data_IF_527225213369
#
_entry.id   IF_527225213369
#
_cell.length_a   1.000
_cell.length_b   1.000
_cell.length_c   1.000
_cell.angle_alpha   90.00
_cell.angle_beta   90.00
_cell.angle_gamma   90.00
#
_symmetry.space_group_name_H-M   'P 1'
#
loop_
_entity.id
_entity.type
_entity.pdbx_description
1 polymer ?
#
# COMPACT_ATOMS: atom_id res chain seq x y z
N UNK A 1 -0.48 -2.70 -11.83
CA UNK A 1 -1.61 -3.65 -13.27
C UNK A 1 -2.83 -3.20 -12.87
N UNK A 2 -3.92 -3.48 -13.83
CA UNK A 2 -5.20 -3.35 -13.39
C UNK A 2 -5.77 -4.54 -14.28
N UNK A 3 -6.61 -5.84 -13.59
CA UNK A 3 -7.06 -6.80 -14.27
C UNK A 3 -8.56 -6.35 -14.95
N UNK A 4 -8.83 -6.88 -16.38
CA UNK A 4 -9.44 -6.22 -16.83
C UNK A 4 -10.21 -7.64 -17.39
N UNK A 5 -11.66 -7.39 -17.73
CA UNK A 5 -12.46 -8.18 -18.24
C UNK A 5 -12.91 -7.71 -19.35
N UNK A 6 -13.52 -8.80 -20.09
CA UNK A 6 -13.97 -8.94 -21.79
C UNK A 6 -14.56 -7.33 -21.84
N UNK A 7 -14.10 -6.64 -22.67
CA UNK A 7 -14.44 -5.75 -23.00
C UNK A 7 -14.46 -4.47 -22.38
N UNK A 8 -13.17 -4.16 -21.87
CA UNK A 8 -12.42 -3.12 -20.85
C UNK A 8 -12.13 -2.95 -22.58
N UNK A 9 -11.79 -0.97 -21.84
CA UNK A 9 -11.41 -0.64 -23.65
C UNK A 9 -10.78 1.23 -22.71
N UNK A 10 -9.61 1.58 -22.94
CA UNK A 10 -9.46 2.94 -22.44
C UNK A 10 -9.56 3.74 -23.38
N UNK A 11 -10.37 4.66 -23.27
CA UNK A 11 -10.15 6.10 -24.13
C UNK A 11 -9.58 7.41 -23.41
N UNK A 12 -9.12 7.46 -24.34
CA UNK A 12 -8.09 8.81 -23.87
C UNK A 12 -9.52 10.30 -23.67
N UNK A 13 -10.41 10.13 -23.94
CA UNK A 13 -11.51 11.43 -23.53
C UNK A 13 -11.82 11.14 -22.44
N UNK A 14 -12.39 9.89 -22.30
CA UNK A 14 -13.15 9.86 -20.82
C UNK A 14 -11.83 9.59 -19.60
N UNK A 15 -10.76 9.10 -20.05
CA UNK A 15 -9.59 9.51 -19.16
C UNK A 15 -9.28 10.93 -18.82
N UNK A 16 -8.61 11.64 -19.70
CA UNK A 16 -8.78 13.60 -19.86
C UNK A 16 -9.45 13.91 -18.73
N UNK A 17 -11.33 13.69 -19.57
CA UNK A 17 -12.01 14.06 -18.57
C UNK A 17 -12.36 13.70 -16.98
N UNK A 18 -12.32 12.52 -17.04
CA UNK A 18 -12.34 12.24 -15.35
C UNK A 18 -10.95 12.65 -14.61
N UNK A 19 -9.80 12.48 -15.17
CA UNK A 19 -8.52 13.33 -14.31
C UNK A 19 -8.98 14.86 -14.21
N UNK A 20 -9.23 15.42 -15.44
CA UNK A 20 -9.51 16.49 -14.41
C UNK A 20 -10.52 17.26 -13.87
N UNK A 21 -11.98 15.84 -13.52
CA UNK A 21 -12.78 16.08 -12.82
C UNK A 21 -11.96 15.70 -11.18
N UNK A 22 -12.05 14.74 -11.03
CA UNK A 22 -11.20 14.31 -9.28
C UNK A 22 -9.80 14.80 -9.45
N UNK A 23 -9.12 15.22 -10.08
CA UNK A 23 -7.64 15.67 -9.90
C UNK A 23 -7.35 16.57 -10.31
N UNK A 24 -8.34 18.13 -10.33
CA UNK A 24 -7.95 19.74 -10.88
C UNK A 24 -7.02 20.31 -10.75
N UNK A 25 -6.05 19.53 -9.48
CA UNK A 25 -4.74 20.13 -9.26
C UNK A 25 -3.46 19.70 -10.05
N UNK A 26 -3.71 18.51 -10.90
CA UNK A 26 -3.02 18.20 -12.10
C UNK A 26 -2.53 19.15 -12.80
N UNK A 27 -1.35 19.02 -13.58
CA UNK A 27 -1.24 19.34 -14.68
C UNK A 27 -1.81 19.05 -15.78
N UNK A 28 -2.13 19.47 -16.43
CA UNK A 28 -2.73 19.43 -18.43
C UNK A 28 -1.94 18.48 -18.92
N UNK A 29 -2.74 17.12 -19.31
CA UNK A 29 -2.05 16.42 -19.80
C UNK A 29 -1.37 16.88 -21.37
N UNK A 30 -0.49 17.17 -21.44
CA UNK A 30 0.83 17.03 -22.98
C UNK A 30 0.88 15.79 -23.39
N UNK A 31 1.76 16.21 -24.67
CA UNK A 31 2.50 14.91 -25.83
C UNK A 31 1.98 13.58 -25.68
N UNK A 32 0.43 13.60 -25.75
CA UNK A 32 -0.42 12.84 -25.85
C UNK A 32 -0.15 11.89 -27.21
N UNK A 33 0.47 10.55 -27.17
CA UNK A 33 0.81 9.75 -27.50
C UNK A 33 -0.14 8.45 -28.09
N UNK A 34 -0.51 7.86 -28.80
CA UNK A 34 -1.80 6.86 -29.08
C UNK A 34 -1.06 6.11 -29.94
N UNK A 35 -0.55 4.40 -30.15
CA UNK A 35 -0.71 3.31 -30.67
C UNK A 35 -1.75 2.44 -30.51
N UNK A 36 -1.44 1.66 -31.29
CA UNK A 36 -2.04 0.47 -31.51
C UNK A 36 -2.84 -0.25 -30.11
N UNK A 37 -1.71 -0.76 -28.88
CA UNK A 37 -2.09 -1.17 -27.57
C UNK A 37 -1.18 -0.06 -26.60
N UNK A 38 -0.88 0.96 -26.83
CA UNK A 38 -0.08 1.99 -25.96
C UNK A 38 -0.84 3.59 -25.97
N UNK A 39 -0.94 3.79 -24.50
CA UNK A 39 -1.59 5.54 -24.28
C UNK A 39 0.22 5.90 -23.54
N UNK A 40 0.56 7.03 -23.95
CA UNK A 40 1.37 7.77 -22.82
C UNK A 40 0.88 9.11 -23.07
N UNK A 41 1.16 10.19 -22.44
CA UNK A 41 1.40 11.61 -22.09
C UNK A 41 1.95 12.11 -20.91
N UNK A 42 2.19 13.61 -20.95
CA UNK A 42 3.06 14.34 -20.01
C UNK A 42 2.64 14.65 -19.02
N UNK A 43 2.94 14.73 -18.04
CA UNK A 43 2.16 14.93 -16.86
C UNK A 43 3.05 16.22 -15.99
N UNK A 44 3.34 17.44 -16.88
CA UNK A 44 4.52 18.51 -15.72
C UNK A 44 5.76 17.52 -16.13
N UNK A 45 6.87 17.22 -15.21
CA UNK A 45 7.89 16.83 -15.13
C UNK A 45 7.61 14.90 -15.46
N UNK A 46 6.45 14.41 -15.45
CA UNK A 46 6.01 13.22 -15.29
C UNK A 46 5.62 12.93 -16.58
N UNK A 47 6.13 11.64 -16.72
CA UNK A 47 5.53 10.36 -18.07
C UNK A 47 4.39 9.64 -17.89
N UNK A 48 3.08 9.60 -18.17
CA UNK A 48 2.49 8.08 -17.64
C UNK A 48 2.58 7.84 -18.84
N UNK A 49 2.74 6.39 -19.08
CA UNK A 49 2.94 5.27 -19.87
C UNK A 49 2.16 3.94 -19.61
N UNK A 50 1.00 3.83 -20.54
CA UNK A 50 0.12 2.53 -20.21
C UNK A 50 0.33 1.70 -21.19
N UNK A 51 0.13 0.27 -21.08
CA UNK A 51 0.14 -0.58 -22.21
C UNK A 51 -1.08 -1.98 -22.17
N UNK A 52 -1.94 -1.76 -22.94
CA UNK A 52 -2.99 -2.99 -22.76
C UNK A 52 -2.39 -4.32 -23.52
N UNK A 53 -2.23 -5.43 -22.40
CA UNK A 53 -2.07 -6.93 -22.61
C UNK A 53 -3.09 -7.61 -22.97
N UNK A 54 -3.51 -8.84 -23.74
CA UNK A 54 -4.73 -9.22 -24.43
C UNK A 54 -4.86 -10.35 -23.69
N UNK A 55 -4.38 -10.78 -22.89
CA UNK A 55 -3.76 -12.03 -21.81
C UNK A 55 -4.04 -11.63 -20.73
N UNK A 56 -4.68 -12.20 -19.54
CA UNK A 56 -4.42 -12.34 -17.96
C UNK A 56 -3.28 -11.82 -17.42
N UNK A 57 -3.20 -11.24 -16.48
CA UNK A 57 -2.04 -11.57 -15.04
C UNK A 57 -1.31 -12.71 -14.56
N UNK A 58 -0.16 -13.32 -15.27
CA UNK A 58 0.34 -14.27 -15.19
C UNK A 58 0.24 -14.45 -13.46
N UNK A 59 -0.52 -16.30 -13.63
CA UNK A 59 -1.19 -16.10 -12.49
C UNK A 59 0.29 -16.49 -11.11
N UNK A 60 0.84 -16.35 -11.58
CA UNK A 60 2.07 -16.29 -10.63
C UNK A 60 2.43 -15.04 -9.64
N UNK A 61 2.54 -14.34 -10.16
CA UNK A 61 1.94 -12.72 -9.98
C UNK A 61 0.58 -11.86 -9.34
N UNK A 62 -0.23 -13.41 -8.86
CA UNK A 62 -1.22 -12.77 -7.90
C UNK A 62 -2.36 -13.67 -7.09
N UNK A 63 -2.32 -14.84 -8.34
CA UNK A 63 -2.37 -16.21 -7.42
C UNK A 63 -2.26 -16.83 -6.15
N UNK A 64 -1.74 -16.61 -4.93
CA UNK A 64 -0.92 -16.40 -3.82
C UNK A 64 -1.48 -15.89 -2.66
N UNK A 65 -2.29 -17.15 -1.56
CA UNK A 65 -2.95 -16.16 -0.54
C UNK A 65 -2.32 -15.30 -0.03
N UNK A 66 -0.86 -15.07 0.27
CA UNK A 66 -0.17 -14.22 0.84
C UNK A 66 -0.83 -12.76 0.31
N UNK A 67 -1.31 -12.64 -1.21
CA UNK A 67 -1.37 -11.44 -1.42
C UNK A 67 -3.05 -10.71 -1.44
N UNK A 68 -3.84 -11.48 -0.88
CA UNK A 68 -5.26 -11.65 -0.69
C UNK A 68 -4.91 -10.30 0.40
N UNK A 69 -5.54 -9.47 0.55
CA UNK A 69 -5.76 -8.46 2.15
C UNK A 69 -7.19 -9.07 2.62
N UNK A 70 -6.88 -8.62 4.10
CA UNK A 70 -8.43 -8.58 4.81
C UNK A 70 -9.37 -8.33 4.58
N UNK A 71 -8.92 -6.95 3.82
CA UNK A 71 -9.89 -5.92 2.95
C UNK A 71 -10.62 -6.82 1.94
N UNK A 72 -9.88 -7.67 1.16
CA UNK A 72 -10.51 -8.28 -0.22
C UNK A 72 -10.29 -9.42 0.23
N UNK A 73 -10.83 -11.01 0.42
CA UNK A 73 -10.76 -11.78 1.30
C UNK A 73 -10.75 -13.41 0.06
N UNK A 74 -11.74 -12.40 -0.94
CA UNK A 74 -12.46 -13.13 -1.90
C UNK A 74 -11.59 -12.85 -3.21
N UNK A 75 -10.54 -11.79 -3.13
CA UNK A 75 -10.31 -11.15 -4.17
C UNK A 75 -9.22 -12.15 -5.55
N UNK A 76 -8.71 -13.50 -4.86
CA UNK A 76 -8.46 -14.05 -6.04
C UNK A 76 -9.78 -15.06 -6.66
N UNK A 77 -10.91 -15.27 -6.13
CA UNK A 77 -11.99 -16.04 -7.21
C UNK A 77 -12.65 -15.16 -8.04
N UNK A 78 -12.70 -13.84 -7.55
CA UNK A 78 -13.06 -12.59 -8.12
C UNK A 78 -12.42 -12.35 -9.33
N UNK A 79 -10.89 -12.40 -9.26
CA UNK A 79 -10.05 -12.40 -10.43
C UNK A 79 -9.59 -13.36 -11.61
N UNK A 80 -10.35 -14.86 -11.30
CA UNK A 80 -10.11 -15.87 -11.91
C UNK A 80 -10.58 -15.13 -13.29
N UNK A 81 -11.62 -14.79 -13.58
CA UNK A 81 -12.25 -14.67 -14.92
C UNK A 81 -11.95 -13.48 -15.93
N UNK A 82 -10.93 -12.47 -15.66
CA UNK A 82 -10.17 -11.84 -15.98
C UNK A 82 -9.05 -12.32 -17.62
N UNK A 83 -9.13 -11.47 -18.32
CA UNK A 83 -8.54 -12.25 -19.91
C UNK A 83 -7.58 -10.80 -20.13
N UNK A 84 -7.69 -9.67 -20.12
CA UNK A 84 -7.04 -8.75 -20.32
C UNK A 84 -6.48 -7.80 -19.17
N UNK A 85 -4.92 -7.34 -19.18
CA UNK A 85 -4.27 -6.26 -18.62
C UNK A 85 -3.52 -5.27 -18.62
N UNK A 86 -3.97 -3.93 -17.78
CA UNK A 86 -3.46 -2.84 -17.99
C UNK A 86 -1.94 -2.26 -17.45
N UNK A 87 -0.92 -2.33 -17.77
CA UNK A 87 0.31 -2.00 -17.13
C UNK A 87 -0.20 -0.74 -17.31
N UNK A 88 0.45 0.20 -16.68
CA UNK A 88 0.66 1.35 -16.22
C UNK A 88 1.97 1.80 -15.27
N UNK A 89 2.51 2.81 -15.93
CA UNK A 89 3.72 3.08 -14.94
C UNK A 89 3.73 5.04 -15.26
N UNK A 90 4.53 5.37 -13.82
CA UNK A 90 4.44 6.86 -13.83
C UNK A 90 5.93 7.31 -13.51
N UNK A 91 6.96 7.66 -14.29
CA UNK A 91 8.38 7.81 -14.42
C UNK A 91 8.38 9.25 -14.64
N UNK A 92 9.45 10.09 -14.19
CA UNK A 92 9.96 11.02 -14.11
C UNK A 92 10.63 11.97 -13.43
N UNK A 93 10.98 13.58 -12.99
CA UNK A 93 11.34 14.28 -12.29
C UNK A 93 10.32 14.08 -10.73
N UNK A 94 10.77 13.32 -9.79
CA UNK A 94 10.02 14.29 -8.14
C UNK A 94 10.61 12.69 -7.69
N UNK A 95 9.96 12.65 -6.27
CA UNK A 95 10.47 11.50 -5.18
C UNK A 95 9.28 10.29 -5.59
N UNK A 96 9.92 9.37 -5.00
CA UNK A 96 9.28 7.97 -5.13
C UNK A 96 7.63 7.91 -4.86
N UNK A 97 7.57 8.86 -3.66
CA UNK A 97 6.42 8.96 -3.45
C UNK A 97 5.57 9.88 -4.37
N UNK A 98 6.33 11.01 -5.08
CA UNK A 98 5.33 11.92 -6.31
C UNK A 98 4.62 11.03 -6.74
N UNK A 99 5.69 10.45 -7.76
CA UNK A 99 5.10 9.10 -8.66
C UNK A 99 4.16 8.27 -8.44
N UNK A 100 4.51 7.66 -7.14
CA UNK A 100 3.71 7.01 -6.61
C UNK A 100 2.11 7.59 -6.15
N UNK A 101 1.75 9.04 -5.84
CA UNK A 101 0.41 9.53 -5.81
C UNK A 101 -0.25 9.45 -7.19
N UNK A 102 0.76 10.15 -7.96
CA UNK A 102 0.66 10.11 -9.70
C UNK A 102 -0.20 9.23 -10.23
N UNK A 103 0.89 7.74 -10.28
CA UNK A 103 0.33 6.89 -10.90
C UNK A 103 -1.10 6.24 -9.77
N UNK A 104 -1.07 6.44 -8.53
CA UNK A 104 -2.44 6.12 -7.74
C UNK A 104 -3.43 6.76 -8.88
N UNK A 105 -3.75 8.21 -8.64
CA UNK A 105 -4.58 9.26 -9.20
C UNK A 105 -4.48 8.77 -10.62
N UNK A 106 -3.62 8.04 -11.37
CA UNK A 106 -4.36 7.68 -12.98
C UNK A 106 -4.91 6.31 -13.10
N UNK A 107 -4.38 5.87 -11.70
CA UNK A 107 -4.80 4.37 -11.78
C UNK A 107 -6.45 4.48 -11.73
N UNK A 108 -6.73 4.80 -10.35
CA UNK A 108 -8.13 5.36 -10.02
C UNK A 108 -8.90 5.75 -11.01
N UNK A 109 -8.62 6.58 -12.10
CA UNK A 109 -8.93 7.72 -13.16
C UNK A 109 -10.02 6.51 -13.92
N UNK A 110 -8.52 5.26 -14.37
CA UNK A 110 -8.64 4.21 -15.35
C UNK A 110 -9.64 2.82 -14.76
N UNK A 111 -9.58 2.77 -13.36
CA UNK A 111 -10.60 2.30 -13.25
C UNK A 111 -11.65 2.85 -13.09
N UNK A 112 -12.37 3.66 -13.09
CA UNK A 112 -13.70 4.52 -13.31
C UNK A 112 -14.08 4.18 -15.01
N UNK A 113 -13.12 4.52 -16.06
CA UNK A 113 -13.00 4.86 -17.06
C UNK A 113 -13.21 4.00 -18.11
N UNK A 114 -12.49 2.43 -17.77
CA UNK A 114 -11.90 1.14 -18.51
C UNK A 114 -13.17 0.28 -18.56
N UNK A 115 -14.37 1.03 -18.06
CA UNK A 115 -15.66 0.47 -18.04
C UNK A 115 -15.82 -1.13 -17.31
N UNK A 116 -14.84 -2.08 -17.60
CA UNK A 116 -14.97 -3.24 -16.44
C UNK A 116 -13.90 -3.64 -16.20
N UNK A 117 -12.73 -2.89 -14.84
CA UNK A 117 -12.02 -3.20 -14.41
C UNK A 117 -12.45 -5.05 -13.38
N UNK A 118 -11.58 -5.36 -13.15
CA UNK A 118 -11.97 -7.02 -12.10
C UNK A 118 -11.01 -6.70 -11.10
N UNK A 119 -10.21 -6.08 -10.73
CA UNK A 119 -9.27 -5.08 -9.34
C UNK A 119 -8.08 -4.81 -10.17
N UNK A 120 -7.17 -4.54 -9.04
CA UNK A 120 -5.94 -3.84 -9.25
C UNK A 120 -4.80 -4.67 -8.73
N UNK A 121 -4.04 -5.17 -9.05
CA UNK A 121 -2.53 -5.24 -8.62
C UNK A 121 -1.59 -4.40 -8.44
N UNK A 122 -1.05 -3.94 -7.30
CA UNK A 122 -0.69 -2.39 -6.79
C UNK A 122 1.45 -2.96 -6.50
N UNK A 123 1.93 -2.22 -6.80
CA UNK A 123 3.39 -1.81 -6.06
C UNK A 123 4.03 -3.80 -6.35
N UNK A 124 5.27 -3.73 -5.86
CA UNK A 124 5.89 -4.51 -6.47
C UNK A 124 5.58 -6.27 -5.23
N UNK A 125 5.19 -6.16 -4.68
CA UNK A 125 4.28 -7.27 -3.31
C UNK A 125 3.26 -7.91 -3.87
N UNK A 126 2.47 -7.37 -5.06
CA UNK A 126 1.46 -7.51 -5.49
C UNK A 126 0.12 -7.57 -5.05
N UNK A 127 -0.08 -6.63 -4.03
CA UNK A 127 -1.29 -5.97 -3.28
C UNK A 127 -2.61 -5.93 -4.00
N UNK A 128 -3.45 -6.85 -3.68
CA UNK A 128 -4.85 -7.00 -4.61
C UNK A 128 -6.23 -5.88 -3.83
N UNK A 129 -6.07 -5.18 -4.53
CA UNK A 129 -7.34 -4.01 -4.26
C UNK A 129 -8.90 -4.42 -5.17
N UNK A 130 -9.88 -4.39 -5.03
CA UNK A 130 -10.80 -4.03 -5.73
C UNK A 130 -11.13 -2.33 -6.11
N UNK A 131 -11.76 -2.88 -7.22
CA UNK A 131 -11.97 -1.51 -7.76
C UNK A 131 -12.55 0.00 -7.27
N UNK A 132 -13.37 -0.74 -6.58
CA UNK A 132 -14.09 0.01 -5.60
C UNK A 132 -13.10 0.86 -4.65
N UNK A 133 -12.97 0.08 -4.04
CA UNK A 133 -11.85 0.58 -2.73
C UNK A 133 -10.66 1.47 -2.96
N UNK A 134 -10.19 0.97 -4.25
CA UNK A 134 -9.05 1.84 -4.81
C UNK A 134 -9.25 2.76 -4.82
N UNK A 135 -10.48 3.42 -5.74
CA UNK A 135 -11.30 4.46 -5.81
C UNK A 135 -11.26 5.57 -4.37
N UNK A 136 -11.95 4.62 -3.43
CA UNK A 136 -12.87 4.98 -2.56
C UNK A 136 -11.20 6.08 -1.97
N UNK A 137 -10.58 5.08 -1.52
CA UNK A 137 -8.71 5.54 -0.42
C UNK A 137 -8.38 6.51 -1.69
N UNK A 138 -8.10 6.25 -2.76
CA UNK A 138 -7.48 7.22 -3.72
C UNK A 138 -7.96 8.47 -3.38
N UNK A 139 -9.55 8.56 -3.63
CA UNK A 139 -10.32 10.03 -3.74
C UNK A 139 -10.04 10.49 -2.06
N UNK A 140 -10.17 9.35 -1.03
CA UNK A 140 -10.09 10.32 0.16
C UNK A 140 -9.11 10.94 0.65
N UNK A 141 -8.22 10.28 0.27
CA UNK A 141 -6.29 10.62 0.56
C UNK A 141 -5.99 11.68 -0.13
N UNK A 142 -5.94 10.98 -1.68
CA UNK A 142 -5.03 12.08 -2.64
C UNK A 142 -5.57 13.29 -2.38
N UNK A 143 -4.59 14.21 -2.76
CA UNK A 143 -3.42 14.07 -2.93
C UNK A 143 -2.42 14.51 -1.26
N UNK A 144 -3.11 14.86 -0.37
CA UNK A 144 -3.02 15.34 1.08
C UNK A 144 -1.93 14.56 1.67
N UNK A 145 -2.62 13.42 1.74
CA UNK A 145 -1.65 12.41 2.33
C UNK A 145 -1.34 10.79 1.67
N UNK A 146 -0.57 10.04 1.97
CA UNK A 146 0.09 9.27 1.39
C UNK A 146 -1.40 7.57 1.87
N UNK A 147 -1.28 7.29 0.85
CA UNK A 147 -2.92 5.82 0.66
C UNK A 147 -2.00 4.96 1.22
N UNK A 148 -1.58 4.57 2.26
CA UNK A 148 -0.78 3.65 2.50
C UNK A 148 -1.41 2.10 2.67
N UNK A 149 -2.66 2.55 3.23
CA UNK A 149 -3.83 1.33 3.01
C UNK A 149 -3.91 0.65 1.54
N UNK A 150 -3.66 1.61 0.29
CA UNK A 150 -3.33 0.98 -0.94
C UNK A 150 -1.73 0.30 -0.98
N UNK A 151 -0.58 1.05 -0.77
CA UNK A 151 0.60 1.11 -1.10
C UNK A 151 1.16 -0.01 -0.19
N UNK A 152 0.67 -0.11 1.23
CA UNK A 152 1.52 -0.91 1.76
C UNK A 152 0.35 -2.19 2.67
N UNK A 153 1.04 -3.30 2.49
CA UNK A 153 -0.02 -4.93 2.79
C UNK A 153 0.11 -4.88 4.56
N UNK A 154 -0.31 -5.38 4.98
CA UNK A 154 -0.52 -5.21 6.18
C UNK A 154 -0.76 -6.53 6.94
N UNK A 155 -0.40 -7.40 7.81
CA UNK A 155 -1.13 -8.97 7.81
C UNK A 155 -1.11 -8.73 9.23
N UNK A 156 -2.02 -9.40 10.03
CA UNK A 156 -2.67 -9.52 11.18
C UNK A 156 -3.42 -10.50 11.83
N UNK A 157 -3.11 -11.22 12.90
CA UNK A 157 -3.76 -12.20 13.68
C UNK A 157 -3.72 -11.98 15.47
N UNK A 158 -4.38 -12.48 15.60
CA UNK A 158 -4.80 -12.99 17.77
C UNK A 158 -3.82 -13.81 17.68
N UNK A 159 -3.11 -13.69 18.82
CA UNK A 159 -2.02 -14.84 19.49
C UNK A 159 -3.41 -15.71 20.48
N UNK A 160 -2.92 -17.11 20.80
CA UNK A 160 -3.63 -17.42 21.92
C UNK A 160 -3.77 -16.83 23.42
N UNK A 161 -2.87 -15.86 23.44
CA UNK A 161 -2.81 -15.03 25.01
C UNK A 161 -3.33 -13.80 24.88
N UNK A 162 -3.94 -13.64 23.72
CA UNK A 162 -4.38 -12.42 23.46
C UNK A 162 -4.08 -11.27 22.39
N UNK A 163 -2.55 -11.00 22.75
CA UNK A 163 -1.88 -10.12 21.65
C UNK A 163 -1.91 -9.99 20.59
N UNK A 164 -1.26 -9.55 19.70
CA UNK A 164 -1.87 -8.96 18.44
C UNK A 164 -0.43 -9.33 17.82
N UNK A 165 -0.22 -10.21 16.43
CA UNK A 165 1.16 -10.12 16.02
C UNK A 165 0.67 -9.69 14.57
N UNK A 166 1.43 -8.94 13.67
CA UNK A 166 1.16 -8.29 12.78
C UNK A 166 2.93 -8.33 11.85
N UNK A 167 2.77 -8.55 10.41
CA UNK A 167 3.94 -7.49 9.62
C UNK A 167 3.36 -7.01 8.78
N UNK A 168 4.16 -6.03 7.87
CA UNK A 168 3.77 -5.31 6.97
C UNK A 168 5.06 -6.13 5.72
N UNK A 169 4.03 -5.77 4.46
CA UNK A 169 4.93 -5.50 3.27
C UNK A 169 4.91 -4.38 2.50
N UNK A 170 5.94 -4.05 1.83
CA UNK A 170 5.93 -2.59 0.83
C UNK A 170 6.79 -1.47 1.06
N UNK A 171 7.81 -1.55 2.81
CA UNK A 171 8.13 -0.65 2.46
C UNK A 171 9.15 -0.82 1.45
N UNK A 172 9.91 -1.31 1.14
CA UNK A 172 11.02 -1.61 0.20
C UNK A 172 10.63 -0.66 -0.99
N UNK A 173 9.59 -0.66 -1.40
CA UNK A 173 9.28 0.88 -2.49
C UNK A 173 10.36 1.59 -2.55
N UNK A 174 10.35 2.15 -1.12
CA UNK A 174 10.86 3.14 -0.62
C UNK A 174 12.40 3.40 -0.25
N UNK A 175 12.71 1.99 -0.45
CA UNK A 175 13.63 1.65 0.57
C UNK A 175 14.22 1.61 1.98
N UNK A 176 13.03 1.20 2.73
CA UNK A 176 12.80 1.24 4.15
C UNK A 176 12.93 -0.31 4.51
N UNK A 177 12.62 -0.47 5.66
CA UNK A 177 12.86 -1.83 6.30
C UNK A 177 10.53 -1.72 6.24
N UNK A 178 10.52 -3.18 6.00
CA UNK A 178 9.03 -3.46 6.77
C UNK A 178 9.12 -3.18 8.42
N UNK A 179 7.94 -3.87 9.13
CA UNK A 179 7.69 -3.94 10.31
C UNK A 179 7.00 -5.46 10.47
N UNK A 180 7.38 -5.39 11.73
CA UNK A 180 7.20 -6.98 12.78
C UNK A 180 6.73 -6.65 14.02
N UNK A 181 5.79 -7.17 14.43
CA UNK A 181 5.76 -7.36 15.70
C UNK A 181 5.13 -9.03 16.46
N UNK A 182 5.47 -9.30 17.22
CA UNK A 182 4.85 -11.05 17.44
C UNK A 182 3.43 -10.63 19.08
N UNK A 183 3.97 -9.65 19.47
CA UNK A 183 3.59 -9.09 20.80
C UNK A 183 2.60 -7.92 21.25
N UNK A 184 2.33 -6.77 20.12
CA UNK A 184 1.59 -5.76 20.07
C UNK A 184 0.30 -6.61 21.47
N UNK A 185 0.33 -5.20 22.17
CA UNK A 185 -0.72 -4.80 23.05
C UNK A 185 -2.13 -3.69 22.68
N UNK A 186 -1.69 -3.26 21.39
CA UNK A 186 -2.67 -2.70 20.51
C UNK A 186 -4.00 -3.89 19.84
N UNK A 187 -5.19 -3.27 19.85
CA UNK A 187 -5.94 -3.99 18.84
C UNK A 187 -5.56 -4.56 17.82
N UNK A 188 -5.78 -5.28 16.54
CA UNK A 188 -5.74 -5.06 14.83
C UNK A 188 -5.65 -4.56 14.28
N UNK A 189 -7.02 -3.31 14.64
CA UNK A 189 -7.23 -2.24 14.29
C UNK A 189 -6.40 -1.40 14.56
N UNK A 190 -5.95 -0.95 15.81
CA UNK A 190 -5.02 -0.07 16.25
C UNK A 190 -3.18 -0.08 15.60
N UNK A 191 -3.11 -1.86 15.74
CA UNK A 191 -1.73 -1.97 15.24
C UNK A 191 -2.01 -1.29 13.81
N UNK A 192 -2.66 -1.53 13.17
CA UNK A 192 -2.70 -1.15 12.04
C UNK A 192 -3.01 0.16 10.98
N UNK A 193 -3.43 0.98 12.33
CA UNK A 193 -3.37 2.69 12.36
C UNK A 193 -1.69 3.02 12.69
N UNK A 194 -1.36 2.20 13.44
CA UNK A 194 0.56 2.46 14.02
C UNK A 194 1.18 1.89 12.71
N UNK A 195 1.16 0.71 11.87
CA UNK A 195 1.65 0.47 11.08
C UNK A 195 1.77 1.83 9.74
N UNK A 196 0.67 2.40 9.49
CA UNK A 196 0.37 3.29 8.67
C UNK A 196 1.11 4.43 9.25
N UNK A 197 0.73 4.95 10.43
CA UNK A 197 1.21 6.13 10.81
C UNK A 197 2.99 6.20 11.33
N UNK A 198 3.67 4.82 11.23
CA UNK A 198 5.24 5.06 11.25
C UNK A 198 5.48 4.73 9.42
N UNK A 199 5.14 4.23 8.85
CA UNK A 199 5.16 4.20 7.20
C UNK A 199 5.30 5.32 6.37
N UNK A 200 4.50 6.25 7.52
CA UNK A 200 4.56 7.86 6.96
C UNK A 200 5.16 8.32 7.43
N UNK A 201 5.58 8.34 8.66
CA UNK A 201 6.96 9.27 9.63
C UNK A 201 8.14 8.77 8.68
N UNK A 202 8.33 7.56 8.39
CA UNK A 202 9.49 7.34 7.75
C UNK A 202 9.56 7.36 6.60
N UNK A 203 8.86 7.34 5.46
CA UNK A 203 9.00 8.01 4.60
C UNK A 203 8.76 9.55 4.39
N UNK A 204 8.48 10.35 5.22
CA UNK A 204 8.89 11.45 5.15
C UNK A 204 10.17 11.95 5.85
N UNK A 205 11.02 11.22 6.72
CA UNK A 205 11.61 11.58 7.53
C UNK A 205 13.56 10.72 6.93
N UNK A 206 13.29 9.56 6.52
CA UNK A 206 13.96 8.71 6.08
C UNK A 206 13.93 7.74 7.00
N UNK A 207 15.19 6.57 6.87
CA UNK A 207 15.37 5.66 7.89
C UNK A 207 16.20 6.57 9.28
N UNK A 208 15.47 7.25 10.07
CA UNK A 208 15.85 8.01 11.05
C UNK A 208 15.75 7.05 12.75
N UNK A 209 15.07 5.42 12.29
CA UNK A 209 14.27 4.94 13.74
C UNK A 209 15.74 4.23 13.23
N UNK A 210 16.90 3.94 14.87
CA UNK A 210 18.15 3.14 14.52
C UNK A 210 17.60 1.51 15.36
N UNK A 211 18.06 0.58 15.37
CA UNK A 211 18.42 -0.28 16.09
C UNK A 211 18.56 -0.02 18.10
N UNK A 212 17.78 -0.79 18.60
CA UNK A 212 17.96 -0.63 19.98
C UNK A 212 17.13 1.13 20.51
N UNK A 213 16.39 1.64 19.38
CA UNK A 213 15.68 3.11 19.38
C UNK A 213 14.36 2.39 20.75
N UNK A 214 13.32 3.65 21.02
CA UNK A 214 12.22 3.28 22.13
C UNK A 214 11.13 4.11 20.73
N UNK A 215 10.06 4.04 20.46
CA UNK A 215 8.97 4.38 20.04
C UNK A 215 7.73 4.82 21.38
N UNK A 216 7.45 5.88 21.51
CA UNK A 216 6.31 6.15 22.78
C UNK A 216 6.93 7.17 23.51
N UNK A 217 6.03 8.31 23.93
CA UNK A 217 6.06 9.32 25.02
C UNK A 217 6.44 8.55 26.28
N UNK A 218 5.14 7.88 26.57
CA UNK A 218 4.67 7.18 28.11
C UNK A 218 5.74 5.83 28.19
N UNK A 219 6.63 6.27 29.73
CA UNK A 219 7.24 4.88 30.12
C UNK A 219 5.91 3.78 30.11
N UNK A 220 4.83 3.88 30.30
CA UNK A 220 4.06 2.41 30.09
C UNK A 220 4.00 1.77 28.80
N UNK A 221 4.10 2.24 27.91
CA UNK A 221 3.75 2.28 26.47
C UNK A 221 4.79 1.78 25.74
N UNK A 222 6.21 1.93 25.46
CA UNK A 222 7.35 2.25 25.16
C UNK A 222 7.36 0.67 24.28
N UNK A 223 7.77 1.01 23.17
CA UNK A 223 8.00 -0.13 22.41
C UNK A 223 9.13 -0.09 21.79
N UNK A 224 10.12 -1.36 22.24
CA UNK A 224 11.86 -1.63 21.96
C UNK A 224 11.83 -1.77 20.13
N UNK A 225 12.56 -1.17 19.38
CA UNK A 225 12.80 -1.79 18.08
C UNK A 225 14.03 -2.10 18.20
N UNK A 226 13.79 -3.72 17.66
CA UNK A 226 15.20 -3.90 16.94
C UNK A 226 15.41 -4.27 15.34
N UNK A 227 16.30 -4.50 14.80
CA UNK A 227 16.51 -4.90 13.63
C UNK A 227 17.10 -6.26 13.51
N UNK A 228 16.08 -7.46 12.75
CA UNK A 228 16.72 -8.74 13.02
C UNK A 228 15.91 -9.35 11.57
N UNK A 229 16.47 -10.10 11.21
CA UNK A 229 15.98 -11.26 10.35
C UNK A 229 14.52 -11.46 10.37
N UNK A 230 13.58 -11.62 9.61
CA UNK A 230 11.82 -11.82 9.86
C UNK A 230 11.37 -12.98 9.99
N UNK A 231 10.99 -13.29 11.24
CA UNK A 231 10.23 -14.47 11.61
C UNK A 231 9.01 -14.83 10.43
N UNK A 232 8.70 -14.14 9.54
CA UNK A 232 7.54 -14.25 8.57
C UNK A 232 8.18 -14.10 7.02
N UNK A 233 9.36 -14.52 6.85
CA UNK A 233 9.69 -15.19 5.38
C UNK A 233 10.31 -13.76 4.60
N UNK A 234 10.35 -12.88 4.84
CA UNK A 234 10.98 -11.06 4.06
C UNK A 234 12.39 -11.63 4.06
N UNK A 235 12.68 -11.27 2.59
CA UNK A 235 13.72 -11.86 2.14
C UNK A 235 14.88 -10.65 2.59
N UNK A 236 14.79 -9.90 3.69
CA UNK A 236 15.18 -8.50 3.71
C UNK A 236 15.30 -8.46 5.32
N UNK A 237 16.23 -7.56 6.09
CA UNK A 237 16.11 -7.59 8.02
C UNK A 237 14.44 -6.70 7.84
N UNK A 238 14.28 -7.12 8.66
CA UNK A 238 13.12 -5.77 9.43
C UNK A 238 13.12 -5.85 10.73
N UNK A 239 12.35 -4.37 10.97
CA UNK A 239 12.14 -3.90 12.26
C UNK A 239 11.03 -4.12 13.00
N UNK A 240 11.52 -4.87 14.08
CA UNK A 240 10.65 -5.72 15.08
C UNK A 240 10.44 -4.58 15.90
N UNK A 241 9.36 -4.64 16.10
CA UNK A 241 8.33 -3.59 17.25
C UNK A 241 8.38 -4.78 18.46
N UNK A 242 8.78 -4.62 19.77
CA UNK A 242 8.71 -4.88 21.13
C UNK A 242 7.79 -4.28 21.73
N UNK A 243 6.59 -4.90 22.25
CA UNK A 243 5.39 -4.43 23.36
C UNK A 243 6.02 -4.64 24.23
N UNK A 244 6.50 -3.42 25.56
CA UNK A 244 6.66 -4.16 26.68
C UNK A 244 4.90 -4.50 27.48
N UNK A 245 5.38 -5.41 28.38
CA UNK A 245 4.14 -5.56 28.87
C UNK A 245 3.44 -4.58 29.73
N UNK A 246 2.27 -4.40 29.94
CA UNK A 246 1.77 -3.33 31.08
C UNK A 246 2.40 -2.84 32.02
N UNK A 247 3.08 -2.43 32.82
CA UNK A 247 4.01 -2.44 33.94
C UNK A 247 2.91 -2.58 35.02
N UNK A 248 2.61 -3.79 35.70
CA UNK A 248 1.17 -3.78 36.20
C UNK A 248 2.00 -2.89 37.87
N UNK A 249 0.87 -2.10 38.16
CA UNK A 249 1.21 -1.37 39.19
C UNK A 249 1.39 -2.45 40.50
N UNK A 250 3.34 -2.66 40.62
CA UNK A 250 3.17 -3.24 41.88
C UNK A 250 2.69 -2.73 42.87
N UNK A 251 1.72 -3.41 44.01
CA UNK A 251 1.27 -2.79 45.00
C UNK A 251 2.20 -2.93 45.53
N UNK A 252 3.44 -2.65 45.78
CA UNK A 252 4.12 -2.99 47.07
C UNK A 252 5.39 -1.94 47.33
N UNK A 253 4.48 -0.96 48.28
CA UNK A 253 5.18 0.08 48.90
C UNK A 253 4.29 0.33 50.32
N UNK A 254 5.17 0.08 51.16
CA UNK A 254 4.92 0.42 52.56
C UNK A 254 4.06 0.55 53.74
N UNK A 255 5.08 -0.99 54.08
CA UNK A 255 4.91 -0.57 55.49
C UNK A 255 5.98 -1.19 56.51
N UNK A 256 6.93 -0.14 56.58
CA UNK A 256 7.85 0.02 57.56
C UNK A 256 7.43 1.47 58.42
N UNK A 257 6.97 1.06 59.60
CA UNK A 257 6.57 2.05 60.80
C UNK A 257 5.47 1.63 61.30
#
# INVERSE_FOLDING_TARGET
MIALNRGSRVTWKLLRDDLANHWPMLPTPEDVKKQENTLSFDMGSMSIAMGMMPGPIPGDNWATPERQTWIWPDAVEQLQSHRGHLIVTAIGEGSMVEQSKLLTMVTASLLRTVGKPAGVLWGENGLLNSPEMFCDLAEGMLPGEVPFPLWLSVFLGKNSDGTTVGFTQGMGAFDLMDFVTENATDSPDDLSERFYGLADYLVENGPVIEDGHTLGEDAGKRIQVRYCESPFGHERPVMRLDFAPEAGWSSYGSRWK
#
